data_IF_859583718965
#
_entry.id   IF_859583718965
#
_cell.length_a   1.000
_cell.length_b   1.000
_cell.length_c   1.000
_cell.angle_alpha   90.00
_cell.angle_beta   90.00
_cell.angle_gamma   90.00
#
_symmetry.space_group_name_H-M   'P 1'
#
loop_
_entity.id
_entity.type
_entity.pdbx_description
1 polymer ?
#
# COMPACT_ATOMS: atom_id res chain seq x y z
N UNK A 1 -20.14 -17.14 -2.89
CA UNK A 1 -19.73 -16.40 -2.75
C UNK A 1 -18.66 -16.30 -3.98
N UNK A 2 -18.63 -15.09 -5.06
CA UNK A 2 -18.14 -14.95 -6.04
C UNK A 2 -17.10 -13.57 -5.34
N UNK A 3 -16.05 -13.50 -5.78
CA UNK A 3 -15.33 -12.40 -5.70
C UNK A 3 -14.82 -12.05 -6.85
N UNK A 4 -15.56 -10.93 -7.47
CA UNK A 4 -15.65 -10.24 -8.55
C UNK A 4 -14.26 -10.15 -9.14
N UNK A 5 -13.55 -11.15 -9.75
CA UNK A 5 -12.15 -10.09 -10.39
C UNK A 5 -12.68 -8.79 -11.53
N UNK A 6 -12.05 -7.62 -10.94
CA UNK A 6 -12.45 -6.37 -11.70
C UNK A 6 -12.07 -6.41 -12.99
N UNK A 7 -12.67 -6.36 -14.19
CA UNK A 7 -12.04 -6.02 -15.42
C UNK A 7 -11.69 -5.24 -16.17
N UNK A 8 -11.13 -4.11 -15.07
CA UNK A 8 -10.59 -3.09 -15.47
C UNK A 8 -9.80 -2.57 -13.72
N UNK A 9 -8.54 -1.75 -14.26
CA UNK A 9 -7.90 -1.43 -12.36
C UNK A 9 -7.51 -2.52 -11.67
N UNK A 10 -7.22 -1.98 -10.15
CA UNK A 10 -6.90 -2.57 -9.40
C UNK A 10 -6.35 -2.46 -8.16
N UNK A 11 -6.14 -2.97 -7.25
CA UNK A 11 -6.88 -2.85 -5.93
C UNK A 11 -5.03 -2.82 -4.94
N UNK A 12 -4.85 -1.72 -4.17
CA UNK A 12 -3.78 -1.79 -3.43
C UNK A 12 -4.79 -1.71 -1.94
N UNK A 13 -4.64 -2.67 -1.01
CA UNK A 13 -4.58 -3.44 0.14
C UNK A 13 -3.21 -2.78 1.05
N UNK A 14 -3.15 -2.11 1.75
CA UNK A 14 -2.08 -1.90 3.23
C UNK A 14 -2.69 -1.99 4.57
N UNK A 15 -2.06 -3.64 5.04
CA UNK A 15 -2.19 -4.27 6.38
C UNK A 15 -1.50 -3.77 7.46
N UNK A 16 -1.32 -3.02 8.26
CA UNK A 16 -0.45 -2.54 9.44
C UNK A 16 -0.44 -3.76 9.73
N UNK A 17 1.05 -3.96 9.49
CA UNK A 17 1.29 -5.31 10.34
C UNK A 17 2.67 -5.14 12.33
N UNK A 18 2.87 -3.42 12.20
CA UNK A 18 3.66 -3.36 13.21
C UNK A 18 3.41 -1.78 13.27
N UNK A 19 3.61 -1.57 14.44
CA UNK A 19 3.88 0.09 14.85
C UNK A 19 5.30 -0.15 16.05
N UNK A 20 5.89 0.90 15.92
CA UNK A 20 6.64 1.33 16.65
C UNK A 20 6.67 2.95 17.19
N UNK A 21 7.94 3.27 17.66
CA UNK A 21 8.36 4.76 17.87
C UNK A 21 8.93 5.57 16.67
N UNK A 22 9.37 4.83 15.97
CA UNK A 22 10.24 5.19 14.83
C UNK A 22 9.91 5.07 13.44
N UNK A 23 9.03 3.86 13.21
CA UNK A 23 8.35 2.91 12.37
C UNK A 23 7.49 2.62 12.48
N UNK A 24 6.40 2.72 10.94
CA UNK A 24 5.07 1.56 10.91
C UNK A 24 5.24 0.64 10.05
N UNK A 25 4.90 -0.25 9.95
CA UNK A 25 5.09 -1.09 8.72
C UNK A 25 4.16 -2.00 8.18
N UNK A 26 4.01 -2.10 6.83
CA UNK A 26 2.54 -2.72 6.22
C UNK A 26 3.00 -3.52 5.61
N UNK A 27 2.10 -4.67 5.56
CA UNK A 27 1.72 -5.77 4.66
C UNK A 27 0.82 -4.77 3.40
N UNK A 28 1.86 -5.06 2.14
CA UNK A 28 1.09 -4.65 1.08
C UNK A 28 0.70 -5.97 0.30
N UNK A 29 -0.63 -5.28 -0.51
CA UNK A 29 -1.31 -6.54 -1.59
C UNK A 29 -1.40 -5.70 -2.05
N UNK A 30 -1.17 -6.17 -3.85
CA UNK A 30 -1.02 -5.21 -5.05
C UNK A 30 -2.10 -6.48 -5.80
N UNK A 31 -3.58 -6.03 -5.91
CA UNK A 31 -4.52 -6.97 -6.83
C UNK A 31 -4.79 -6.08 -7.79
N UNK A 32 -4.49 -7.19 -9.44
CA UNK A 32 -4.67 -6.60 -10.67
C UNK A 32 -5.34 -7.87 -11.51
N UNK A 33 -5.49 -7.60 -12.74
CA UNK A 33 -6.44 -8.26 -13.62
C UNK A 33 -5.63 -9.84 -13.65
N UNK A 34 -4.20 -9.42 -13.86
CA UNK A 34 -3.16 -10.58 -14.37
C UNK A 34 -2.51 -11.15 -12.88
N UNK A 35 -3.07 -11.02 -11.42
CA UNK A 35 -2.37 -11.35 -10.70
C UNK A 35 -2.60 -10.19 -9.12
N UNK A 36 -2.10 -11.32 -8.22
CA UNK A 36 -1.98 -10.59 -6.83
C UNK A 36 -0.15 -10.74 -6.55
N UNK A 37 0.36 -9.74 -6.28
CA UNK A 37 1.59 -9.34 -5.27
C UNK A 37 1.53 -9.06 -3.98
N UNK A 38 2.19 -10.03 -3.09
CA UNK A 38 2.52 -9.25 -1.35
C UNK A 38 4.03 -8.85 -1.66
N UNK A 39 4.05 -8.03 -0.87
CA UNK A 39 5.29 -7.05 -0.01
C UNK A 39 4.83 -6.59 1.20
N UNK A 40 5.93 -6.07 1.34
CA UNK A 40 5.97 -5.15 3.00
C UNK A 40 6.30 -3.63 2.47
N UNK A 41 6.17 -2.86 3.55
CA UNK A 41 6.64 -1.62 3.62
C UNK A 41 7.12 -0.81 5.26
N UNK A 42 8.07 -0.27 5.07
CA UNK A 42 8.76 0.38 6.39
C UNK A 42 8.22 2.20 5.71
N UNK A 43 7.44 2.79 6.91
CA UNK A 43 7.36 4.41 7.22
C UNK A 43 8.14 4.78 8.18
N UNK A 44 9.49 5.82 8.12
CA UNK A 44 9.86 6.51 9.10
C UNK A 44 8.70 7.25 9.96
N UNK A 45 8.17 7.27 10.66
CA UNK A 45 7.74 8.58 11.39
C UNK A 45 8.45 9.69 11.58
N UNK A 46 9.52 10.28 11.98
CA UNK A 46 10.07 11.26 11.93
C UNK A 46 10.41 11.93 10.50
N UNK A 47 10.89 11.68 9.37
CA UNK A 47 10.95 11.30 8.19
C UNK A 47 10.39 11.65 7.03
N UNK A 48 9.16 10.62 6.98
CA UNK A 48 8.35 9.78 6.45
C UNK A 48 9.36 9.01 5.49
N UNK A 49 10.99 9.04 5.52
CA UNK A 49 11.53 7.67 4.15
C UNK A 49 10.64 6.89 4.12
N UNK A 50 10.05 6.33 3.01
CA UNK A 50 8.92 5.00 2.67
C UNK A 50 10.24 4.01 1.83
N UNK A 51 9.96 3.02 1.99
CA UNK A 51 10.64 1.72 1.63
C UNK A 51 9.84 0.52 1.56
N UNK A 52 9.60 0.13 -0.10
CA UNK A 52 8.98 -0.60 -0.70
C UNK A 52 9.80 -2.12 -0.43
N UNK A 53 9.47 -3.19 -0.10
CA UNK A 53 10.36 -4.27 -0.13
C UNK A 53 10.03 -4.74 -1.53
N UNK A 54 10.39 -5.73 -1.98
CA UNK A 54 9.93 -6.52 -3.27
C UNK A 54 8.86 -7.50 -3.34
N UNK A 55 8.41 -7.45 -4.04
CA UNK A 55 6.92 -8.20 -4.23
C UNK A 55 7.14 -9.46 -4.82
N UNK A 56 6.53 -10.40 -4.13
CA UNK A 56 5.95 -11.79 -4.41
C UNK A 56 4.97 -11.90 -5.19
N UNK A 57 4.56 -13.05 -5.95
CA UNK A 57 3.52 -13.28 -6.82
C UNK A 57 3.50 -13.71 -7.90
N UNK A 58 2.34 -13.29 -8.47
CA UNK A 58 2.26 -14.01 -10.23
C UNK A 58 2.94 -13.47 -11.43
N UNK A 59 4.22 -12.77 -11.11
CA UNK A 59 5.29 -11.99 -11.48
C UNK A 59 5.69 -10.86 -11.06
N UNK A 60 6.36 -9.83 -12.23
CA UNK A 60 6.64 -8.54 -11.54
C UNK A 60 5.42 -7.73 -11.77
N UNK A 61 5.39 -6.95 -10.10
CA UNK A 61 4.13 -5.80 -10.10
C UNK A 61 3.94 -5.02 -11.26
N UNK A 62 2.55 -4.81 -11.29
CA UNK A 62 2.93 -3.65 -12.22
C UNK A 62 2.95 -1.98 -11.92
N UNK A 63 4.38 -1.63 -12.37
CA UNK A 63 4.60 -0.54 -11.85
C UNK A 63 3.44 0.80 -11.54
N UNK A 64 2.65 0.40 -12.37
CA UNK A 64 1.14 2.00 -12.01
C UNK A 64 0.72 2.24 -10.59
N UNK A 65 0.92 -0.03 -9.94
CA UNK A 65 -0.01 -0.14 -9.16
C UNK A 65 1.25 -0.26 -7.69
N UNK A 66 2.47 -0.67 -8.17
CA UNK A 66 3.54 -0.13 -7.37
C UNK A 66 3.27 1.37 -6.26
N UNK A 67 3.31 2.06 -7.60
CA UNK A 67 3.26 4.07 -7.54
C UNK A 67 1.98 4.22 -6.52
N UNK A 68 0.95 3.52 -6.83
CA UNK A 68 -0.20 4.00 -6.54
C UNK A 68 0.02 3.76 -4.65
N UNK A 69 0.60 2.15 -4.43
CA UNK A 69 0.69 2.07 -2.83
C UNK A 69 1.88 3.14 -2.50
N UNK A 70 3.03 4.14 -3.32
CA UNK A 70 3.52 4.70 -2.54
C UNK A 70 2.99 6.04 -2.33
N UNK A 71 2.35 6.50 -3.36
CA UNK A 71 1.01 7.21 -3.16
C UNK A 71 0.63 7.29 -1.85
N UNK A 72 -0.63 5.98 -1.57
CA UNK A 72 -1.10 5.84 -0.75
C UNK A 72 0.10 6.29 0.86
N UNK A 73 0.93 5.10 1.00
CA UNK A 73 1.80 5.11 2.21
C UNK A 73 1.78 6.71 2.91
N UNK A 74 2.19 7.59 1.60
CA UNK A 74 2.92 8.73 1.37
C UNK A 74 1.77 10.05 2.22
N UNK A 75 0.74 9.43 1.58
CA UNK A 75 -0.87 10.43 1.74
C UNK A 75 -1.17 9.68 3.40
N UNK A 76 -0.98 8.60 3.74
CA UNK A 76 -0.66 7.97 5.36
C UNK A 76 -0.20 9.12 6.29
N UNK A 77 0.80 8.83 5.40
CA UNK A 77 2.19 9.76 6.69
C UNK A 77 2.36 10.91 6.81
N UNK A 78 1.73 11.86 5.68
CA UNK A 78 0.95 12.92 5.44
C UNK A 78 0.18 13.56 6.34
N UNK A 79 -1.19 12.44 6.75
CA UNK A 79 -1.90 12.63 7.60
C UNK A 79 -1.99 12.48 8.92
N UNK A 80 -0.93 11.53 9.50
CA UNK A 80 -0.86 11.31 10.41
C UNK A 80 0.14 11.88 11.14
N UNK A 81 0.88 12.66 10.33
CA UNK A 81 2.08 13.36 11.41
C UNK A 81 1.71 14.69 11.76
N UNK A 82 0.54 14.98 11.82
CA UNK A 82 -0.46 16.27 12.01
C UNK A 82 -1.32 15.82 13.77
N UNK A 83 -1.62 14.03 13.91
CA UNK A 83 -1.95 14.30 15.04
C UNK A 83 -1.17 13.96 16.02
N UNK A 84 -1.40 13.98 17.40
CA UNK A 84 -0.75 13.68 18.50
C UNK A 84 -1.37 13.05 19.49
N UNK A 85 -0.92 11.45 19.74
CA UNK A 85 -0.33 10.54 19.54
C UNK A 85 -0.88 10.21 18.08
N UNK A 86 -0.19 10.01 16.89
CA UNK A 86 -0.27 9.84 15.59
C UNK A 86 -0.79 8.36 15.45
N UNK A 87 -2.48 8.25 15.00
CA UNK A 87 -3.14 7.33 14.85
C UNK A 87 -2.93 6.71 13.73
N UNK A 88 -2.10 5.50 13.66
CA UNK A 88 -1.98 4.79 12.28
C UNK A 88 -2.87 4.29 11.61
N UNK A 89 -3.54 3.81 10.65
CA UNK A 89 -4.84 3.14 10.30
C UNK A 89 -4.54 1.80 10.47
N UNK A 90 -4.73 0.51 10.77
CA UNK A 90 -5.05 -0.82 10.36
C UNK A 90 -4.49 -1.53 9.64
N UNK A 91 -5.94 -0.53 8.15
CA UNK A 91 -6.19 -1.25 7.28
C UNK A 91 -6.42 0.03 6.07
N UNK A 92 -5.71 -0.17 5.28
CA UNK A 92 -6.29 0.95 3.96
C UNK A 92 -6.27 0.23 2.79
N UNK A 93 -8.10 0.56 2.44
CA UNK A 93 -8.13 -0.23 1.00
C UNK A 93 -8.18 1.04 -0.14
N UNK A 94 -7.92 0.55 -1.24
CA UNK A 94 -7.76 1.79 -2.23
C UNK A 94 -7.85 1.20 -3.48
N UNK A 95 -9.22 1.24 -4.61
CA UNK A 95 -9.33 1.18 -6.29
C UNK A 95 -8.64 2.35 -6.94
N UNK A 96 -7.92 1.63 -7.91
CA UNK A 96 -7.04 2.61 -8.77
C UNK A 96 -7.59 1.44 -9.97
N UNK A 97 -7.64 3.22 -11.12
CA UNK A 97 -7.64 2.27 -12.60
C UNK A 97 -6.09 2.76 -13.39
N UNK A 98 -5.91 2.08 -13.94
CA UNK A 98 -4.03 2.58 -14.65
C UNK A 98 -4.23 3.37 -15.26
N UNK A 99 -3.33 4.51 -14.89
CA UNK A 99 -3.16 5.76 -15.82
C UNK A 99 -3.13 5.81 -16.89
N UNK A 100 -3.68 6.38 -17.51
CA UNK A 100 -3.91 6.13 -19.03
C UNK A 100 -5.10 5.44 -19.91
N UNK A 101 -6.18 5.05 -19.74
CA UNK A 101 -7.44 4.24 -20.53
C UNK A 101 -7.87 5.63 -20.17
#
# INVERSE_FOLDING_TARGET
MALETPTGGGRVLLTRASVSEDAVVYDVALNGPDGTWLGTSSIDIATGQLELGPFTGSGEAPGWLVESARTFLRTVWSQRKKENPPVWPRRVRRWRAPKGA
#
